data_IF_168775228368
#
_entry.id   IF_168775228368
#
_cell.length_a   1.000
_cell.length_b   1.000
_cell.length_c   1.000
_cell.angle_alpha   90.00
_cell.angle_beta   90.00
_cell.angle_gamma   90.00
#
_symmetry.space_group_name_H-M   'P 1'
#
loop_
_entity.id
_entity.type
_entity.pdbx_description
1 polymer ?
#
# COMPACT_ATOMS: atom_id res chain seq x y z
N UNK A 1 -9.73 -3.47 -5.96
CA UNK A 1 -10.74 -3.15 -5.23
C UNK A 1 -10.39 -2.19 -4.30
N UNK A 2 -11.64 -1.00 -4.27
CA UNK A 2 -10.66 0.53 -4.08
C UNK A 2 -12.05 0.93 -2.90
N UNK A 3 -11.01 1.84 -1.82
CA UNK A 3 -11.76 2.32 -0.80
C UNK A 3 -12.18 3.77 -0.83
N UNK A 4 -13.60 3.97 -1.76
CA UNK A 4 -13.59 5.42 -2.15
C UNK A 4 -13.76 6.49 -0.47
N UNK A 5 -13.48 7.42 -1.30
CA UNK A 5 -13.29 8.32 -0.63
C UNK A 5 -14.63 9.34 0.17
N UNK A 6 -15.06 9.40 1.41
CA UNK A 6 -16.52 10.37 1.86
C UNK A 6 -16.70 10.93 1.06
N UNK A 7 -17.51 11.76 0.68
CA UNK A 7 -17.87 12.95 0.66
C UNK A 7 -17.42 14.26 1.73
N UNK A 8 -17.49 14.85 1.55
CA UNK A 8 -17.32 16.37 2.61
C UNK A 8 -15.46 15.89 3.08
N UNK A 9 -15.05 15.74 3.07
CA UNK A 9 -13.74 15.41 3.35
C UNK A 9 -13.21 16.38 2.70
N UNK A 10 -12.16 17.45 3.42
CA UNK A 10 -11.36 18.59 2.65
C UNK A 10 -10.44 17.53 1.76
N UNK A 11 -9.79 18.02 0.36
CA UNK A 11 -8.67 17.52 -0.01
C UNK A 11 -7.59 17.45 0.78
N UNK A 12 -6.95 16.39 0.76
CA UNK A 12 -6.07 15.77 1.50
C UNK A 12 -4.53 15.64 0.43
N UNK A 13 -3.34 16.08 1.02
CA UNK A 13 -1.77 15.80 0.93
C UNK A 13 -1.31 14.99 1.30
N UNK A 14 -0.98 13.89 0.63
CA UNK A 14 -0.53 12.57 0.70
C UNK A 14 1.08 12.85 0.32
N UNK A 15 1.53 13.30 1.34
CA UNK A 15 3.03 13.32 1.58
C UNK A 15 3.93 11.90 1.63
N UNK A 16 3.05 10.98 2.11
CA UNK A 16 3.80 9.64 2.51
C UNK A 16 3.02 8.27 2.24
N UNK A 17 3.98 7.63 1.54
CA UNK A 17 2.91 6.07 1.21
C UNK A 17 3.82 5.06 1.91
N UNK A 18 3.37 3.87 2.45
CA UNK A 18 4.12 2.82 2.36
C UNK A 18 3.23 1.33 2.60
N UNK A 19 3.82 0.31 2.15
CA UNK A 19 3.41 -0.90 1.73
C UNK A 19 3.81 -1.86 3.20
N UNK A 20 2.93 -2.53 3.50
CA UNK A 20 2.99 -3.65 4.94
C UNK A 20 2.20 -4.89 4.37
N UNK A 21 3.00 -6.06 4.41
CA UNK A 21 3.13 -7.10 4.03
C UNK A 21 3.75 -8.13 5.04
N UNK A 22 3.19 -9.46 5.31
CA UNK A 22 4.37 -10.23 6.08
C UNK A 22 5.25 -10.96 5.08
N UNK A 23 5.36 -12.18 5.09
CA UNK A 23 6.60 -13.03 4.46
C UNK A 23 6.31 -13.49 3.26
N UNK A 24 4.85 -13.63 2.73
CA UNK A 24 4.44 -14.16 1.82
C UNK A 24 4.36 -13.12 0.71
N UNK A 25 4.17 -11.41 0.85
CA UNK A 25 4.17 -10.53 -0.31
C UNK A 25 5.59 -10.46 -0.83
N UNK A 26 5.27 -10.01 -2.02
CA UNK A 26 6.30 -9.73 -3.15
C UNK A 26 6.09 -8.80 -3.85
N UNK A 27 4.67 -8.27 -3.80
CA UNK A 27 4.21 -7.06 -4.74
C UNK A 27 3.36 -6.42 -4.32
N UNK A 28 3.69 -4.79 -4.29
CA UNK A 28 2.64 -3.91 -3.54
C UNK A 28 2.37 -2.46 -4.22
N UNK A 29 1.28 -2.49 -5.12
CA UNK A 29 0.66 -0.82 -5.61
C UNK A 29 -0.25 -0.32 -4.45
N UNK A 30 -0.07 0.99 -4.36
CA UNK A 30 -1.29 1.43 -3.57
C UNK A 30 -1.41 3.13 -5.05
N UNK A 31 -2.79 3.34 -5.05
CA UNK A 31 -2.35 4.57 -5.79
C UNK A 31 -4.10 4.94 -5.66
N UNK A 32 -4.63 6.24 -6.25
CA UNK A 32 -5.69 7.19 -6.07
C UNK A 32 -6.49 6.57 -7.39
N UNK A 33 -7.79 6.03 -7.93
CA UNK A 33 -8.41 6.06 -8.81
C UNK A 33 -9.22 7.49 -9.03
N UNK A 34 -9.45 8.45 -9.71
CA UNK A 34 -9.76 10.14 -10.11
C UNK A 34 -11.29 9.86 -10.47
N UNK A 35 -12.05 10.45 -9.68
CA UNK A 35 -13.50 10.54 -10.03
C UNK A 35 -13.52 11.51 -10.75
N UNK A 36 -13.22 12.68 -11.32
CA UNK A 36 -12.44 13.16 -12.23
C UNK A 36 -10.76 13.17 -12.64
N UNK A 37 -10.89 12.93 -14.13
CA UNK A 37 -9.09 13.06 -14.40
C UNK A 37 -8.90 14.47 -14.27
N UNK A 38 -7.52 15.19 -13.72
CA UNK A 38 -6.78 16.14 -13.64
C UNK A 38 -7.13 16.65 -15.07
N UNK A 39 -7.55 17.99 -15.59
CA UNK A 39 -8.00 19.17 -16.50
C UNK A 39 -6.30 18.82 -17.18
N UNK A 40 -6.74 17.80 -18.68
CA UNK A 40 -5.59 17.96 -19.99
C UNK A 40 -4.35 16.72 -19.19
N UNK A 41 -4.75 15.51 -18.05
CA UNK A 41 -3.75 14.52 -17.79
C UNK A 41 -4.24 13.00 -18.51
N UNK A 42 -5.26 13.03 -18.73
CA UNK A 42 -5.86 11.92 -19.12
C UNK A 42 -5.32 10.94 -18.37
N UNK A 43 -5.13 10.83 -16.75
CA UNK A 43 -4.51 9.94 -15.95
C UNK A 43 -5.67 10.12 -14.95
N UNK A 44 -6.03 8.29 -14.90
CA UNK A 44 -7.25 8.55 -13.95
C UNK A 44 -7.15 7.27 -12.94
N UNK A 45 -5.69 7.06 -13.09
CA UNK A 45 -5.06 6.28 -11.57
C UNK A 45 -3.49 6.70 -11.59
N UNK A 46 -3.36 7.46 -10.55
CA UNK A 46 -2.09 7.79 -9.74
C UNK A 46 -1.61 6.89 -8.87
N UNK A 47 -0.44 6.55 -9.16
CA UNK A 47 0.47 5.55 -8.40
C UNK A 47 1.14 6.24 -7.69
N UNK A 48 0.87 5.76 -6.05
CA UNK A 48 1.45 6.50 -5.44
C UNK A 48 2.84 5.89 -4.39
N UNK A 49 2.79 4.88 -4.27
CA UNK A 49 3.68 3.53 -4.37
C UNK A 49 3.85 2.50 -4.95
N UNK A 50 4.62 2.08 -5.49
CA UNK A 50 5.37 0.39 -5.61
C UNK A 50 6.07 -0.35 -4.58
N UNK A 51 6.18 -1.27 -4.80
CA UNK A 51 7.08 -2.16 -4.32
C UNK A 51 7.46 -3.26 -4.96
N UNK A 52 8.16 -3.43 -5.73
CA UNK A 52 7.94 -4.73 -6.49
C UNK A 52 8.55 -5.77 -6.34
N UNK A 53 9.49 -5.71 -5.59
CA UNK A 53 10.47 -6.59 -4.90
C UNK A 53 9.97 -6.71 -3.42
N UNK A 54 9.30 -6.64 -2.61
CA UNK A 54 9.12 -6.49 -1.34
C UNK A 54 10.30 -7.44 -0.42
N UNK A 55 10.15 -6.65 0.23
CA UNK A 55 10.89 -7.25 1.95
C UNK A 55 10.29 -6.64 3.05
N UNK A 56 10.26 -7.65 3.78
CA UNK A 56 9.60 -7.44 5.20
C UNK A 56 10.43 -6.31 5.93
N UNK A 57 11.66 -6.29 5.66
CA UNK A 57 12.43 -4.80 5.64
C UNK A 57 12.35 -3.78 5.37
N UNK A 58 11.97 -3.65 4.41
CA UNK A 58 11.28 -2.45 3.72
C UNK A 58 9.86 -1.98 4.32
N UNK A 59 9.51 -2.10 5.48
CA UNK A 59 8.16 -1.28 5.72
C UNK A 59 8.42 -0.06 6.83
N UNK A 60 8.87 0.74 6.12
CA UNK A 60 9.44 2.16 6.09
C UNK A 60 8.48 3.16 5.59
N UNK A 61 8.40 4.13 6.36
CA UNK A 61 7.60 5.97 5.58
C UNK A 61 8.32 5.80 4.45
N UNK A 62 7.90 5.73 3.14
CA UNK A 62 8.52 6.84 1.64
C UNK A 62 8.31 7.95 1.61
N UNK A 63 8.74 9.00 1.98
CA UNK A 63 7.92 10.53 1.90
C UNK A 63 8.87 11.06 0.68
N UNK A 64 7.99 11.54 -0.13
CA UNK A 64 7.94 12.16 -1.28
C UNK A 64 9.16 13.18 -1.50
N UNK A 65 9.59 13.30 -2.63
CA UNK A 65 10.95 14.17 -2.52
C UNK A 65 10.69 15.09 -2.37
N UNK A 66 9.40 15.94 -2.38
CA UNK A 66 8.91 17.08 -2.90
C UNK A 66 8.57 18.17 -1.73
N UNK A 67 7.78 19.39 -2.22
CA UNK A 67 7.66 20.40 -1.10
C UNK A 67 5.89 19.93 -0.93
N UNK A 68 5.58 20.39 0.18
CA UNK A 68 4.09 19.44 0.70
C UNK A 68 2.95 20.05 -0.54
N UNK A 69 2.90 21.17 -1.11
CA UNK A 69 2.41 21.60 -1.92
C UNK A 69 2.21 20.84 -3.30
N UNK A 70 3.49 20.03 -3.61
CA UNK A 70 2.96 19.52 -4.61
C UNK A 70 3.31 17.92 -4.92
N UNK A 71 3.38 17.42 -3.82
CA UNK A 71 2.72 16.00 -3.30
C UNK A 71 1.49 15.70 -3.99
N UNK A 72 1.15 14.45 -4.36
CA UNK A 72 -0.09 13.72 -4.65
C UNK A 72 -1.33 13.99 -3.36
N UNK A 73 -2.80 14.39 -3.96
CA UNK A 73 -3.01 15.10 -2.89
C UNK A 73 -4.81 13.73 -3.64
N UNK A 74 -5.70 13.67 -2.57
CA UNK A 74 -6.45 12.71 -2.81
C UNK A 74 -8.25 13.63 -2.69
N UNK A 75 -9.08 13.40 -3.50
CA UNK A 75 -10.31 14.83 -3.27
C UNK A 75 -11.19 13.85 -2.76
N UNK A 76 -12.61 13.92 -2.15
CA UNK A 76 -14.05 13.40 -2.00
C UNK A 76 -14.24 12.94 -3.44
N UNK A 77 -14.41 11.66 -3.11
CA UNK A 77 -15.23 11.09 -4.32
C UNK A 77 -13.82 10.18 -5.03
N UNK A 78 -13.07 10.58 -5.00
CA UNK A 78 -11.48 9.56 -5.42
C UNK A 78 -11.65 7.82 -4.74
N UNK A 79 -10.98 6.96 -5.41
CA UNK A 79 -10.96 5.74 -5.17
C UNK A 79 -9.35 5.53 -4.39
N UNK A 80 -9.00 5.37 -3.54
CA UNK A 80 -7.30 4.83 -2.91
C UNK A 80 -7.92 3.25 -3.19
N UNK A 81 -6.58 2.61 -4.09
CA UNK A 81 -6.94 0.98 -4.21
C UNK A 81 -5.75 1.00 -3.83
N UNK A 82 -5.31 -0.47 -3.50
CA UNK A 82 -4.03 -1.51 -3.42
C UNK A 82 -4.36 -2.79 -4.06
N UNK A 83 -2.94 -2.98 -4.34
CA UNK A 83 -2.88 -4.65 -4.64
C UNK A 83 -1.54 -4.93 -4.55
N UNK A 84 -1.88 -6.18 -3.45
CA UNK A 84 -0.62 -7.12 -3.06
C UNK A 84 -0.58 -8.48 -3.86
N UNK A 85 0.59 -8.62 -3.46
CA UNK A 85 0.82 -9.63 -5.06
C UNK A 85 1.61 -10.72 -3.81
N UNK A 86 1.46 -12.10 -3.71
CA UNK A 86 1.76 -13.09 -2.80
C UNK A 86 2.54 -14.63 -3.40
N UNK A 87 3.41 -14.76 -2.58
CA UNK A 87 4.52 -16.32 -3.06
C UNK A 87 4.14 -17.08 -2.06
N UNK A 88 3.14 -17.53 -1.52
CA UNK A 88 3.11 -18.80 -0.70
C UNK A 88 3.67 -20.24 -1.04
N UNK A 89 5.04 -20.42 -1.44
CA UNK A 89 5.80 -21.32 -2.33
C UNK A 89 6.85 -21.76 -1.48
N UNK A 90 7.51 -22.94 -1.17
CA UNK A 90 9.08 -23.20 -0.95
C UNK A 90 10.23 -22.42 -2.19
N UNK A 91 9.80 -21.78 -3.17
CA UNK A 91 10.64 -20.86 -3.79
C UNK A 91 10.78 -19.22 -3.03
N UNK A 92 10.22 -19.13 -2.16
CA UNK A 92 10.11 -17.66 -1.60
C UNK A 92 11.33 -18.07 -0.50
N UNK A 93 12.47 -17.57 -0.29
CA UNK A 93 13.27 -17.92 0.96
C UNK A 93 13.00 -17.49 2.03
N UNK A 94 11.76 -15.87 2.62
CA UNK A 94 10.86 -15.54 3.45
C UNK A 94 10.52 -16.66 4.23
N UNK A 95 9.47 -17.38 3.49
CA UNK A 95 8.51 -17.99 3.55
C UNK A 95 9.33 -19.80 4.25
N UNK A 96 10.39 -19.69 3.72
CA UNK A 96 10.99 -20.73 4.42
C UNK A 96 11.91 -20.75 5.50
N UNK A 97 12.16 -19.53 5.67
CA UNK A 97 12.49 -18.98 7.05
C UNK A 97 11.65 -18.90 8.00
N UNK A 98 10.32 -18.31 7.52
CA UNK A 98 9.52 -18.28 8.79
C UNK A 98 8.61 -19.89 9.01
N UNK A 99 8.39 -20.85 7.95
CA UNK A 99 8.16 -22.06 8.33
C UNK A 99 9.29 -22.88 9.19
N UNK A 100 10.43 -22.88 8.99
CA UNK A 100 11.52 -23.39 9.70
C UNK A 100 11.64 -22.67 11.11
N UNK A 101 11.27 -21.26 11.58
CA UNK A 101 10.82 -20.87 12.55
C UNK A 101 10.22 -21.59 13.86
N UNK A 102 8.96 -21.80 13.26
CA UNK A 102 7.66 -23.11 13.64
C UNK A 102 8.03 -24.59 13.35
N UNK A 103 8.86 -24.54 12.99
CA UNK A 103 9.38 -26.20 12.98
C UNK A 103 8.43 -27.06 11.92
N UNK A 104 8.01 -26.16 10.77
CA UNK A 104 6.99 -26.67 9.40
C UNK A 104 8.09 -26.88 8.55
N UNK A 105 7.30 -27.80 7.12
CA UNK A 105 8.56 -28.47 6.24
C UNK A 105 8.14 -27.94 4.92
N UNK A 106 6.77 -27.67 5.16
CA UNK A 106 5.99 -27.48 3.81
C UNK A 106 5.04 -25.98 4.43
N UNK A 107 4.66 -25.08 2.99
CA UNK A 107 3.54 -24.13 3.08
C UNK A 107 2.54 -24.49 3.61
N UNK A 108 1.39 -23.66 4.91
CA UNK A 108 0.28 -23.84 4.76
C UNK A 108 -0.58 -22.89 4.49
N UNK A 109 -1.65 -22.95 4.65
CA UNK A 109 -2.79 -21.74 4.58
C UNK A 109 -2.65 -20.81 5.12
N UNK A 110 -2.71 -19.74 4.63
CA UNK A 110 -2.62 -18.23 4.93
C UNK A 110 -3.67 -17.37 4.80
N UNK A 111 -3.74 -16.78 6.21
CA UNK A 111 -5.10 -15.86 6.42
C UNK A 111 -5.02 -14.42 6.91
N UNK A 112 -5.70 -13.70 6.65
CA UNK A 112 -5.66 -12.18 7.15
C UNK A 112 -5.74 -12.23 8.66
N UNK A 113 -4.24 -12.18 9.57
CA UNK A 113 -4.20 -11.73 10.76
C UNK A 113 -2.75 -11.35 11.55
N UNK A 114 -2.64 -11.00 12.14
CA UNK A 114 -0.81 -10.59 13.17
C UNK A 114 -0.04 -11.75 12.96
N UNK A 115 -0.48 -13.02 13.33
CA UNK A 115 0.63 -14.17 13.46
C UNK A 115 1.79 -14.03 12.32
N UNK A 116 2.81 -14.37 12.94
CA UNK A 116 3.85 -14.79 11.97
C UNK A 116 3.66 -15.46 10.31
N UNK A 117 2.47 -16.02 10.57
CA UNK A 117 2.07 -16.81 9.26
C UNK A 117 0.93 -17.23 8.42
N UNK A 118 0.24 -15.38 9.29
CA UNK A 118 -0.55 -14.88 8.49
C UNK A 118 -0.20 -13.93 8.13
N UNK A 119 -1.06 -13.48 6.94
CA UNK A 119 -0.38 -12.05 5.66
C UNK A 119 -1.78 -10.65 6.15
N UNK A 120 -0.93 -10.02 5.38
CA UNK A 120 -1.25 -8.32 5.77
C UNK A 120 -1.57 -7.96 4.30
N UNK A 121 -2.23 -6.95 3.73
CA UNK A 121 -2.19 -6.31 2.90
C UNK A 121 -2.63 -4.46 2.93
N UNK A 122 -1.72 -4.05 4.14
CA UNK A 122 -2.08 -2.54 4.34
C UNK A 122 -1.40 -1.47 3.55
N UNK A 123 -1.77 -0.59 3.27
CA UNK A 123 -1.49 1.09 3.09
C UNK A 123 -1.07 1.66 4.41
N UNK A 124 -0.11 2.33 4.83
CA UNK A 124 -0.17 3.37 5.96
C UNK A 124 0.25 4.22 4.96
N UNK A 125 -0.14 6.01 5.27
CA UNK A 125 -0.59 7.61 4.79
C UNK A 125 0.16 8.38 5.55
N UNK A 126 0.60 9.33 4.85
CA UNK A 126 1.05 10.59 6.06
C UNK A 126 0.11 11.60 4.97
N UNK A 127 -0.90 11.66 5.96
CA UNK A 127 -2.02 13.27 5.19
C UNK A 127 -1.66 13.77 5.99
N UNK A 128 -1.87 15.21 5.19
CA UNK A 128 -1.82 16.73 5.72
C UNK A 128 -3.16 17.42 5.15
N UNK A 129 -3.55 18.20 5.66
CA UNK A 129 -4.86 19.51 4.95
C UNK A 129 -4.81 20.18 5.59
N UNK A 130 -5.32 21.32 4.86
CA UNK A 130 -5.55 23.01 5.67
C UNK A 130 -6.64 22.94 6.29
N UNK A 131 -6.45 23.44 7.26
CA UNK A 131 -7.61 23.74 8.31
C UNK A 131 -7.67 25.29 8.45
N UNK A 132 -7.05 26.07 7.84
CA UNK A 132 -7.19 27.69 7.20
C UNK A 132 -8.62 27.39 5.80
N UNK A 133 -9.20 28.94 5.84
CA UNK A 133 -10.34 28.77 4.75
C UNK A 133 -9.27 29.44 3.40
#
# INVERSE_FOLDING_TARGET
MGFRLPNGIPEIKLWMATSHMHYVGTDMIIGVDRVEPEPGSGIDDECLIQTPNYDFNWQRGYAYDADLDEVPTARAGDALYMRCTYDNSMGNPFVVEALAEQGLDAPVDVYLGEETLDEMCLGVFGIAYSILP
#
